data_IF_146137486257
#
_entry.id   IF_146137486257
#
_cell.length_a   1.000
_cell.length_b   1.000
_cell.length_c   1.000
_cell.angle_alpha   90.00
_cell.angle_beta   90.00
_cell.angle_gamma   90.00
#
_symmetry.space_group_name_H-M   'P 1'
#
loop_
_entity.id
_entity.type
_entity.pdbx_description
1 polymer ?
#
# COMPACT_ATOMS: atom_id res chain seq x y z
N UNK A 1 24.91 1.59 -14.01
CA UNK A 1 23.49 1.08 -13.63
C UNK A 1 23.71 1.61 -12.27
N UNK A 2 22.79 2.23 -11.61
CA UNK A 2 21.92 2.33 -10.71
C UNK A 2 22.12 1.18 -9.71
N UNK A 3 22.61 0.81 -8.86
CA UNK A 3 22.26 -0.69 -7.85
C UNK A 3 20.96 0.16 -6.73
N UNK A 4 20.06 -0.17 -6.87
CA UNK A 4 18.81 0.32 -5.97
C UNK A 4 18.91 -1.12 -4.94
N UNK A 5 18.97 -0.80 -3.69
CA UNK A 5 19.22 -1.91 -2.68
C UNK A 5 17.70 -2.89 -2.54
N UNK A 6 16.49 -2.10 -3.01
CA UNK A 6 15.22 -2.52 -2.64
C UNK A 6 14.38 -2.26 -4.20
N UNK A 7 15.17 -2.73 -4.54
CA UNK A 7 14.76 -2.33 -5.86
C UNK A 7 13.05 -3.34 -6.24
N UNK A 8 13.12 -4.90 -5.83
CA UNK A 8 12.28 -5.19 -5.84
C UNK A 8 10.76 -5.12 -5.35
N UNK A 9 11.11 -5.04 -3.88
CA UNK A 9 10.12 -4.62 -2.84
C UNK A 9 9.54 -3.28 -3.61
N UNK A 10 10.15 -2.33 -3.55
CA UNK A 10 9.75 -1.42 -4.25
C UNK A 10 8.91 -1.49 -5.41
N UNK A 11 9.34 -2.13 -6.40
CA UNK A 11 8.25 -2.59 -7.67
C UNK A 11 6.97 -3.31 -7.01
N UNK A 12 7.21 -4.47 -6.23
CA UNK A 12 6.00 -5.02 -5.68
C UNK A 12 4.92 -3.79 -4.72
N UNK A 13 5.43 -2.99 -4.18
CA UNK A 13 4.70 -1.84 -3.46
C UNK A 13 3.72 -1.02 -4.28
N UNK A 14 4.76 -0.61 -5.72
CA UNK A 14 4.18 0.20 -6.52
C UNK A 14 3.21 -0.40 -7.36
N UNK A 15 3.47 -1.99 -7.42
CA UNK A 15 2.35 -2.56 -8.11
C UNK A 15 0.95 -2.63 -7.43
N UNK A 16 1.19 -2.97 -6.03
CA UNK A 16 0.25 -3.00 -4.83
C UNK A 16 -0.88 -1.64 -4.83
N UNK A 17 0.03 -0.50 -5.09
CA UNK A 17 -0.77 0.67 -5.33
C UNK A 17 -1.35 0.99 -6.61
N UNK A 18 -0.77 0.41 -7.81
CA UNK A 18 -1.28 0.51 -8.86
C UNK A 18 -2.40 -0.41 -9.36
N UNK A 19 -2.93 -1.37 -8.30
CA UNK A 19 -4.12 -2.71 -8.50
C UNK A 19 -5.13 -1.71 -7.53
N UNK A 20 -5.02 -1.35 -6.28
CA UNK A 20 -5.82 -0.39 -5.59
C UNK A 20 -6.58 0.78 -6.41
N UNK A 21 -5.41 1.41 -6.57
CA UNK A 21 -6.34 2.89 -7.90
C UNK A 21 -6.79 2.19 -8.89
N UNK A 22 -6.50 0.97 -9.73
CA UNK A 22 -7.34 0.28 -11.04
C UNK A 22 -8.90 0.21 -10.37
N UNK A 23 -9.06 -1.05 -9.16
CA UNK A 23 -9.88 -0.91 -8.53
C UNK A 23 -11.07 -0.53 -8.19
N UNK A 24 -9.90 0.59 -6.79
CA UNK A 24 -11.21 1.97 -6.49
C UNK A 24 -11.09 3.15 -7.40
N UNK A 25 -10.34 3.77 -8.48
CA UNK A 25 -10.28 4.87 -9.51
C UNK A 25 -10.56 6.18 -8.30
N UNK A 26 -10.76 7.18 -8.57
CA UNK A 26 -10.91 8.33 -8.10
C UNK A 26 -11.96 8.48 -7.02
N UNK A 27 -12.15 9.22 -5.82
CA UNK A 27 -13.28 9.62 -5.16
C UNK A 27 -13.07 8.80 -4.22
N UNK A 28 -12.35 7.80 -3.66
CA UNK A 28 -12.95 7.81 -2.28
C UNK A 28 -11.63 8.25 -1.22
N UNK A 29 -11.90 7.46 -0.11
CA UNK A 29 -11.39 8.74 1.36
C UNK A 29 -10.41 7.81 0.98
N UNK A 30 -9.10 8.68 1.74
CA UNK A 30 -8.11 8.30 2.17
C UNK A 30 -7.72 6.41 2.93
N UNK A 31 -9.23 6.59 3.49
CA UNK A 31 -8.72 5.28 4.97
C UNK A 31 -9.43 4.47 3.78
N UNK A 32 -10.67 4.24 2.84
CA UNK A 32 -10.92 3.25 1.54
C UNK A 32 -9.46 2.61 1.12
N UNK A 33 -8.95 3.78 0.99
CA UNK A 33 -7.59 3.50 0.20
C UNK A 33 -6.64 2.81 1.01
N UNK A 34 -6.24 3.00 2.01
CA UNK A 34 -5.69 2.42 3.01
C UNK A 34 -6.11 0.86 3.27
N UNK A 35 -7.20 0.76 3.55
CA UNK A 35 -8.21 -0.59 3.60
C UNK A 35 -7.61 -1.59 2.84
N UNK A 36 -7.95 -1.14 1.44
CA UNK A 36 -7.74 -1.44 0.26
C UNK A 36 -6.15 -2.19 -0.13
N UNK A 37 -5.13 -1.31 0.33
CA UNK A 37 -4.10 -1.09 0.19
C UNK A 37 -3.31 -2.29 1.16
N UNK A 38 -3.99 -2.12 2.49
CA UNK A 38 -3.43 -3.19 3.47
C UNK A 38 -3.86 -4.83 2.89
N UNK A 39 -4.95 -4.82 2.16
CA UNK A 39 -5.57 -6.15 1.73
C UNK A 39 -4.71 -6.54 0.60
N UNK A 40 -4.40 -5.53 -0.28
CA UNK A 40 -3.74 -6.05 -1.53
C UNK A 40 -1.86 -6.31 -0.88
N UNK A 41 -1.63 -5.23 -0.15
CA UNK A 41 -0.04 -5.95 0.44
C UNK A 41 -0.26 -7.38 1.56
N UNK A 42 -0.98 -7.61 1.97
CA UNK A 42 -1.24 -8.80 2.16
C UNK A 42 -1.53 -10.10 1.60
N UNK A 43 -2.14 -9.85 0.71
CA UNK A 43 -2.47 -10.87 -0.57
C UNK A 43 -0.87 -11.10 -1.43
N UNK A 44 -0.03 -9.97 -1.50
CA UNK A 44 1.29 -9.81 -2.29
C UNK A 44 2.52 -10.51 -1.10
N UNK A 45 1.77 -11.44 0.46
CA UNK A 45 2.69 -11.19 1.61
C UNK A 45 4.19 -10.40 1.60
N UNK A 46 3.71 -9.17 1.35
CA UNK A 46 4.31 -7.72 1.68
C UNK A 46 4.11 -7.71 3.06
N UNK A 47 5.07 -7.59 3.83
CA UNK A 47 5.19 -7.14 5.33
C UNK A 47 5.39 -6.13 5.43
N UNK A 48 4.14 -5.47 6.00
CA UNK A 48 4.22 -4.05 6.39
C UNK A 48 4.17 -4.38 7.69
N UNK A 49 4.54 -3.21 8.91
CA UNK A 49 4.37 -2.94 10.07
C UNK A 49 3.32 -2.60 10.49
N UNK A 50 2.17 -3.30 11.64
CA UNK A 50 0.69 -3.33 11.80
C UNK A 50 0.98 -1.67 12.96
N UNK A 51 2.12 -1.22 12.93
CA UNK A 51 1.80 0.42 13.56
C UNK A 51 2.23 1.44 12.67
N UNK A 52 2.43 1.18 11.38
CA UNK A 52 2.44 2.44 10.36
C UNK A 52 1.26 2.77 10.01
N UNK A 53 0.07 1.77 9.97
CA UNK A 53 -1.23 2.41 9.51
C UNK A 53 -2.27 3.21 10.86
N UNK A 54 -1.44 2.48 12.67
CA UNK A 54 -2.54 2.87 13.35
C UNK A 54 -2.44 4.64 13.54
N UNK A 55 -1.24 4.94 13.11
CA UNK A 55 -1.28 6.47 13.07
C UNK A 55 -2.32 7.62 12.23
N UNK A 56 -3.21 6.65 11.37
CA UNK A 56 -4.36 7.69 10.94
C UNK A 56 -5.40 6.94 11.73
N UNK A 57 -5.82 6.41 12.30
CA UNK A 57 -6.92 5.56 13.27
C UNK A 57 -7.35 6.67 14.26
N UNK A 58 -6.09 7.42 14.97
CA UNK A 58 -6.53 8.30 16.21
C UNK A 58 -6.36 9.44 15.55
N UNK A 59 -6.61 9.96 14.40
CA UNK A 59 -7.05 10.96 13.71
C UNK A 59 -8.16 11.79 13.47
N UNK A 60 -9.33 11.24 13.66
CA UNK A 60 -10.30 10.90 13.57
C UNK A 60 -11.73 10.98 14.64
#
# INVERSE_FOLDING_TARGET
MHNFPYKDDTYKIIGACMAVHRELGKGFNEIVYGDALEIELTDNNINFGEDSLKYKRVIL
#
